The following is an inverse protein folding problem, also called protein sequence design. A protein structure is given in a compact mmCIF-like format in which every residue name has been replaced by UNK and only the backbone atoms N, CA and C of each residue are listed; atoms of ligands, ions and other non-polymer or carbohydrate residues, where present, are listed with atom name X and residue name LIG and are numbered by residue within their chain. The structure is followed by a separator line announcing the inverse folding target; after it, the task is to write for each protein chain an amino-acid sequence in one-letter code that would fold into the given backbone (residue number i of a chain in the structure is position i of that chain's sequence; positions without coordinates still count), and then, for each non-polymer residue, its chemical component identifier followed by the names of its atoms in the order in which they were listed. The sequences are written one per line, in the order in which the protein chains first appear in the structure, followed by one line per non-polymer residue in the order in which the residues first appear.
data_IF_278876149000
#
_entry.id   IF_278876149000
#
_cell.length_a   1.000
_cell.length_b   1.000
_cell.length_c   1.000
_cell.angle_alpha   90.00
_cell.angle_beta   90.00
_cell.angle_gamma   90.00
#
_symmetry.space_group_name_H-M   'P 1'
#
loop_
_entity.id
_entity.type
_entity.pdbx_description
1 polymer ?
#
# COMPACT_ATOMS: atom_id res chain seq x y z
N UNK A 1 -11.38 1.92 -13.41
CA UNK A 1 -10.93 0.99 -12.34
C UNK A 1 -10.78 -0.26 -12.36
N UNK A 2 -9.34 -0.61 -12.00
CA UNK A 2 -8.99 -2.07 -11.73
C UNK A 2 -9.94 -3.10 -11.87
N UNK A 3 -10.13 -3.99 -12.87
CA UNK A 3 -11.20 -4.77 -13.19
C UNK A 3 -11.08 -6.45 -12.52
N UNK A 4 -9.88 -6.86 -13.55
CA UNK A 4 -9.52 -7.83 -13.11
C UNK A 4 -7.62 -7.94 -12.90
N UNK A 5 -7.39 -8.83 -12.52
CA UNK A 5 -6.18 -9.46 -12.61
C UNK A 5 -5.87 -11.09 -13.19
N UNK A 6 -5.08 -11.22 -14.07
CA UNK A 6 -4.58 -12.57 -13.90
C UNK A 6 -3.88 -12.99 -14.07
N UNK A 7 -3.37 -14.26 -13.68
CA UNK A 7 -1.70 -14.41 -13.57
C UNK A 7 -1.99 -15.82 -13.95
N UNK A 8 -0.40 -15.85 -15.26
CA UNK A 8 -0.03 -17.32 -15.41
C UNK A 8 1.02 -17.74 -15.01
N UNK A 9 1.62 -19.27 -14.94
CA UNK A 9 2.84 -20.00 -14.01
C UNK A 9 3.37 -18.61 -13.16
N UNK A 10 2.63 -17.83 -12.24
CA UNK A 10 3.40 -17.16 -11.36
C UNK A 10 2.82 -17.64 -9.67
N UNK A 11 4.41 -18.28 -9.75
CA UNK A 11 4.47 -18.51 -7.98
C UNK A 11 3.18 -19.66 -7.99
N UNK A 12 2.02 -19.62 -6.83
CA UNK A 12 1.56 -21.01 -6.82
C UNK A 12 0.55 -20.84 -7.69
N UNK A 13 0.32 -19.86 -8.66
CA UNK A 13 -0.92 -20.00 -9.90
C UNK A 13 -0.01 -20.63 -11.23
N UNK A 14 -0.94 -21.40 -11.92
CA UNK A 14 -0.60 -21.87 -13.32
C UNK A 14 -1.03 -20.79 -13.92
N UNK A 15 -2.51 -20.81 -13.70
CA UNK A 15 -3.36 -19.76 -14.38
C UNK A 15 -4.42 -19.51 -13.76
N UNK A 16 -4.80 -18.04 -13.06
CA UNK A 16 -5.72 -17.99 -12.16
C UNK A 16 -6.29 -16.22 -12.39
N UNK A 17 -7.42 -16.12 -12.83
CA UNK A 17 -8.28 -14.56 -13.09
C UNK A 17 -8.90 -14.45 -11.77
N UNK A 18 -8.57 -13.25 -11.24
CA UNK A 18 -9.36 -12.48 -9.80
C UNK A 18 -10.20 -11.27 -10.45
N UNK A 19 -11.45 -11.29 -10.61
CA UNK A 19 -12.24 -9.92 -10.53
C UNK A 19 -12.11 -8.96 -9.43
N UNK A 20 -11.31 -7.62 -9.42
CA UNK A 20 -11.67 -6.63 -8.47
C UNK A 20 -12.66 -5.94 -8.42
N UNK A 21 -12.72 -4.75 -7.39
CA UNK A 21 -13.75 -4.14 -7.57
C UNK A 21 -13.63 -2.88 -6.63
N UNK A 22 -14.30 -2.23 -6.15
CA UNK A 22 -14.34 -1.34 -5.38
C UNK A 22 -13.84 -1.43 -3.96
N UNK A 23 -13.85 -2.93 -3.68
CA UNK A 23 -13.90 -3.06 -2.60
C UNK A 23 -13.31 -5.06 -2.69
N UNK A 24 -12.16 -5.66 -2.45
CA UNK A 24 -11.57 -6.77 -2.80
C UNK A 24 -11.08 -7.31 -1.90
N UNK A 25 -11.83 -8.45 -0.67
CA UNK A 25 -11.36 -8.30 0.51
C UNK A 25 -10.97 -10.59 0.01
N UNK A 26 -9.39 -10.74 0.21
CA UNK A 26 -8.92 -11.92 -0.53
C UNK A 26 -8.76 -12.38 1.48
N UNK A 27 -9.29 -13.64 1.50
CA UNK A 27 -9.07 -14.81 2.51
C UNK A 27 -8.90 -15.69 2.70
N UNK A 28 -8.04 -16.93 3.19
CA UNK A 28 -7.89 -17.54 2.97
C UNK A 28 -6.61 -18.54 4.10
N UNK A 29 -6.06 -19.77 3.85
CA UNK A 29 -5.36 -20.17 4.71
C UNK A 29 -3.74 -19.58 4.61
N UNK A 30 -2.78 -19.58 5.75
CA UNK A 30 -1.40 -19.57 5.17
C UNK A 30 -0.63 -20.18 3.77
N UNK A 31 0.04 -19.61 3.22
CA UNK A 31 0.70 -20.12 2.23
C UNK A 31 -0.35 -20.49 0.84
N UNK A 32 -1.92 -19.62 0.78
CA UNK A 32 -2.71 -19.70 0.07
C UNK A 32 -2.31 -18.94 -0.94
N UNK A 33 -1.54 -18.06 -1.61
CA UNK A 33 -1.20 -16.93 -2.28
C UNK A 33 -2.03 -15.51 -2.29
N UNK A 34 -2.42 -15.19 -1.22
CA UNK A 34 -2.95 -14.00 -1.04
C UNK A 34 -1.74 -12.58 -1.27
N UNK A 35 -0.67 -12.76 -0.89
CA UNK A 35 -0.12 -11.84 -0.72
C UNK A 35 0.74 -12.61 -2.35
N UNK A 36 0.81 -13.05 -2.74
CA UNK A 36 1.02 -12.97 -4.42
C UNK A 36 0.23 -12.49 -5.32
N UNK A 37 -1.21 -12.07 -5.18
CA UNK A 37 -1.48 -11.11 -5.65
C UNK A 37 -1.30 -9.82 -5.69
N UNK A 38 -0.64 -9.34 -4.64
CA UNK A 38 -0.60 -7.82 -4.01
C UNK A 38 0.94 -7.90 -4.60
N UNK A 39 1.86 -8.79 -4.89
CA UNK A 39 2.71 -8.94 -5.39
C UNK A 39 3.17 -8.96 -6.80
N UNK A 40 2.42 -9.72 -7.18
CA UNK A 40 2.39 -9.22 -8.79
C UNK A 40 1.76 -8.02 -9.37
N UNK A 41 1.07 -7.08 -8.60
CA UNK A 41 0.45 -5.83 -9.34
C UNK A 41 2.07 -4.72 -8.81
N UNK A 42 2.62 -5.21 -7.52
CA UNK A 42 3.67 -4.28 -6.74
C UNK A 42 5.00 -4.23 -7.86
N UNK A 43 5.04 -5.61 -8.15
CA UNK A 43 6.13 -5.78 -9.35
C UNK A 43 5.90 -4.95 -10.90
N UNK A 44 4.60 -5.06 -11.09
CA UNK A 44 4.53 -4.03 -12.50
C UNK A 44 4.37 -2.56 -11.72
N UNK A 45 3.74 -1.87 -10.75
CA UNK A 45 4.34 -0.85 -10.34
C UNK A 45 5.84 -0.29 -9.89
N UNK A 46 6.64 -0.99 -8.91
CA UNK A 46 8.00 -1.10 -8.97
C UNK A 46 8.78 -0.52 -10.35
N UNK A 47 8.27 -1.49 -11.03
CA UNK A 47 9.17 -1.47 -12.23
C UNK A 47 9.10 -0.60 -13.40
N UNK A 48 7.34 0.57 -13.06
CA UNK A 48 7.50 1.39 -14.07
C UNK A 48 7.63 3.04 -13.11
N UNK A 49 8.04 2.34 -11.89
CA UNK A 49 8.61 3.56 -11.12
C UNK A 49 10.10 3.74 -11.20
N UNK A 50 10.58 2.56 -11.47
CA UNK A 50 12.50 2.88 -11.84
C UNK A 50 12.68 2.89 -13.34
N UNK A 51 12.97 4.37 -13.27
CA UNK A 51 13.42 5.28 -14.85
C UNK A 51 14.50 4.60 -15.11
N UNK A 52 14.91 3.61 -14.51
CA UNK A 52 16.30 2.55 -15.25
C UNK A 52 15.81 1.80 -15.77
N UNK A 53 14.71 1.14 -15.54
CA UNK A 53 13.87 -0.34 -15.79
C UNK A 53 12.47 0.22 -16.44
N UNK A 54 12.66 0.65 -17.91
CA UNK A 54 11.47 0.69 -18.09
C UNK A 54 10.57 -0.91 -18.48
N UNK A 55 9.15 -0.58 -17.63
CA UNK A 55 8.46 -1.87 -17.74
C UNK A 55 8.17 -2.48 -19.25
N UNK A 56 8.20 -1.26 -20.67
CA UNK A 56 8.31 -2.08 -21.63
C UNK A 56 9.58 -3.21 -22.25
N UNK A 57 10.38 -3.14 -21.05
CA UNK A 57 11.94 -3.67 -21.46
C UNK A 57 12.29 -4.68 -20.65
N UNK A 58 11.54 -4.51 -18.85
CA UNK A 58 11.91 -5.01 -17.99
C UNK A 58 11.46 -4.76 -16.85
N UNK A 59 11.47 -5.98 -16.31
CA UNK A 59 11.08 -5.94 -14.85
C UNK A 59 12.14 -6.04 -13.52
N UNK A 60 11.97 -5.44 -12.76
CA UNK A 60 12.51 -5.33 -11.37
C UNK A 60 11.85 -6.19 -10.07
N UNK A 61 13.19 -7.18 -10.08
CA UNK A 61 12.42 -8.48 -9.20
C UNK A 61 12.80 -7.88 -7.81
N UNK A 62 13.51 -6.62 -7.33
CA UNK A 62 14.16 -6.30 -6.25
C UNK A 62 14.15 -4.94 -6.31
N UNK A 63 12.96 -4.80 -5.39
CA UNK A 63 12.83 -3.27 -5.13
C UNK A 63 12.41 -2.60 -3.94
N UNK A 64 11.63 -1.47 -3.57
CA UNK A 64 10.92 -0.82 -2.73
C UNK A 64 9.76 -1.41 -2.46
N UNK A 65 9.47 -2.11 -3.29
CA UNK A 65 7.79 -2.07 -2.99
C UNK A 65 7.59 -3.74 -2.67
N UNK A 66 8.72 -4.71 -3.38
CA UNK A 66 8.65 -6.24 -3.63
C UNK A 66 9.67 -6.61 -3.87
N UNK A 67 10.42 -8.23 -2.70
CA UNK A 67 11.46 -8.03 -3.20
C UNK A 67 11.41 -9.38 -3.74
N UNK A 68 11.40 -10.45 -5.19
CA UNK A 68 10.74 -11.47 -4.82
C UNK A 68 12.11 -12.11 -5.66
N UNK A 69 13.41 -11.89 -4.99
CA UNK A 69 14.68 -12.60 -4.57
C UNK A 69 15.23 -13.08 -6.34
N UNK A 70 14.92 -13.40 -6.95
CA UNK A 70 15.63 -14.22 -8.27
C UNK A 70 13.94 -14.80 -9.40
N UNK A 71 14.44 -14.59 -10.40
CA UNK A 71 13.46 -15.10 -11.74
C UNK A 71 12.82 -16.91 -11.68
N UNK A 72 13.16 -17.90 -11.14
CA UNK A 72 13.11 -18.87 -10.79
C UNK A 72 12.08 -18.87 -9.74
N UNK A 73 12.05 -17.87 -8.97
CA UNK A 73 11.34 -18.13 -7.39
C UNK A 73 10.33 -17.22 -8.03
N UNK A 74 9.91 -17.06 -9.08
CA UNK A 74 8.45 -16.37 -9.75
C UNK A 74 7.62 -17.15 -10.32
N UNK A 75 7.97 -18.62 -11.50
CA UNK A 75 7.41 -19.43 -11.70
C UNK A 75 6.84 -20.20 -10.65
N UNK A 76 5.45 -20.83 -11.24
CA UNK A 76 4.90 -21.57 -10.86
C UNK A 76 5.51 -23.08 -10.63
N UNK A 77 5.78 -24.19 -9.74
CA UNK A 77 7.03 -25.12 -9.43
C UNK A 77 6.77 -26.19 -9.95
N UNK A 78 5.43 -26.46 -10.62
CA UNK A 78 5.41 -27.51 -11.83
C UNK A 78 5.29 -27.31 -13.35
N UNK A 79 5.75 -25.84 -13.23
CA UNK A 79 5.46 -25.55 -15.11
C UNK A 79 6.76 -25.72 -15.78
N UNK A 80 6.49 -26.63 -16.87
CA UNK A 80 8.13 -26.62 -17.62
C UNK A 80 8.32 -25.28 -18.84
N UNK A 81 7.14 -24.20 -18.55
CA UNK A 81 7.14 -22.99 -19.50
C UNK A 81 8.20 -22.09 -18.44
N UNK A 82 9.00 -21.12 -19.01
CA UNK A 82 9.53 -20.10 -18.46
C UNK A 82 9.19 -18.94 -18.70
N UNK A 83 8.30 -18.70 -19.51
CA UNK A 83 8.05 -17.45 -19.28
C UNK A 83 6.31 -17.35 -18.61
N UNK A 84 6.43 -15.80 -17.57
CA UNK A 84 5.15 -15.70 -16.70
C UNK A 84 4.81 -14.61 -17.05
N UNK A 85 3.47 -14.67 -16.95
CA UNK A 85 2.32 -13.27 -17.46
C UNK A 85 1.63 -12.73 -16.26
N UNK A 86 1.41 -11.67 -16.23
CA UNK A 86 1.07 -10.56 -16.00
C UNK A 86 -0.13 -10.17 -16.44
N UNK A 87 -0.98 -10.29 -15.92
CA UNK A 87 -2.68 -9.29 -17.08
C UNK A 87 -3.63 -9.02 -16.34
N UNK A 88 -3.56 -7.23 -16.21
CA UNK A 88 -4.48 -6.42 -15.54
C UNK A 88 -5.64 -5.71 -16.87
N UNK A 89 -6.93 -5.98 -16.23
CA UNK A 89 -7.95 -5.07 -16.82
C UNK A 89 -8.26 -4.00 -16.13
N UNK A 90 -8.66 -2.97 -16.67
CA UNK A 90 -9.43 -1.61 -16.35
C UNK A 90 -10.42 -1.07 -16.83
N UNK A 91 -11.45 -0.98 -15.84
CA UNK A 91 -12.75 -0.53 -16.47
C UNK A 91 -12.83 0.60 -17.37
N UNK A 92 -11.93 1.40 -17.32
CA UNK A 92 -11.95 2.36 -18.41
C UNK A 92 -10.99 2.36 -19.50
N UNK A 93 -10.28 1.39 -19.99
CA UNK A 93 -9.08 1.11 -21.02
C UNK A 93 -9.65 -0.32 -21.74
N UNK A 94 -9.66 0.19 -23.11
CA UNK A 94 -9.98 -1.24 -23.73
C UNK A 94 -8.82 -1.95 -23.75
N UNK A 95 -8.75 -3.72 -24.19
CA UNK A 95 -8.11 -4.35 -23.56
C UNK A 95 -7.27 -4.25 -22.33
N UNK A 96 -6.59 -5.66 -22.31
CA UNK A 96 -6.35 -6.01 -21.17
C UNK A 96 -4.77 -5.31 -21.24
N UNK A 97 -3.86 -5.01 -19.94
CA UNK A 97 -2.39 -4.83 -20.40
C UNK A 97 -1.55 -6.57 -20.00
N UNK A 98 -1.20 -7.03 -20.82
CA UNK A 98 -0.29 -7.77 -20.53
C UNK A 98 1.18 -7.82 -20.89
N UNK A 99 1.53 -8.33 -19.58
CA UNK A 99 2.96 -8.45 -19.29
C UNK A 99 3.98 -9.59 -19.24
N UNK A 100 4.30 -9.92 -20.61
CA UNK A 100 5.10 -11.32 -19.77
C UNK A 100 6.70 -11.40 -19.74
N UNK A 101 7.30 -12.27 -18.80
CA UNK A 101 8.36 -11.98 -18.55
C UNK A 101 8.83 -12.83 -19.07
N UNK A 102 10.00 -12.45 -19.72
CA UNK A 102 10.15 -14.02 -20.74
C UNK A 102 11.55 -14.71 -20.13
N UNK A 103 11.56 -16.05 -20.23
CA UNK A 103 13.20 -16.78 -20.15
C UNK A 103 13.15 -17.08 -18.17
N UNK A 104 11.87 -16.87 -17.28
CA UNK A 104 12.18 -16.28 -15.83
C UNK A 104 13.07 -17.91 -14.88
N UNK A 105 14.19 -17.94 -15.50
CA UNK A 105 15.30 -19.05 -15.04
C UNK A 105 16.23 -18.53 -14.40
N UNK A 106 16.79 -17.49 -14.72
CA UNK A 106 17.75 -16.82 -14.08
C UNK A 106 17.74 -16.23 -13.17
N UNK A 107 19.34 -16.50 -12.29
CA UNK A 107 19.21 -15.46 -11.12
C UNK A 107 20.02 -14.54 -11.09
N UNK A 108 18.73 -13.53 -11.21
CA UNK A 108 19.02 -12.43 -12.25
C UNK A 108 17.89 -11.36 -11.41
N UNK A 109 18.55 -9.56 -10.88
CA UNK A 109 17.83 -8.90 -10.53
C UNK A 109 16.49 -8.21 -11.12
N UNK A 110 16.42 -8.50 -12.62
CA UNK A 110 15.55 -8.25 -13.60
C UNK A 110 15.36 -8.92 -15.18
N UNK A 111 14.24 -9.08 -15.02
CA UNK A 111 14.21 -9.63 -16.48
C UNK A 111 13.77 -9.22 -17.48
N UNK A 112 14.02 -9.67 -18.70
CA UNK A 112 13.08 -9.08 -19.75
C UNK A 112 11.57 -9.03 -19.99
N UNK A 113 10.73 -8.10 -20.70
CA UNK A 113 9.48 -8.77 -21.13
C UNK A 113 9.34 -8.39 -22.01
N UNK A 114 7.81 -8.71 -22.60
CA UNK A 114 6.74 -8.53 -23.66
C UNK A 114 5.77 -7.31 -23.11
N UNK A 115 5.53 -6.87 -23.82
CA UNK A 115 4.57 -5.91 -22.83
C UNK A 115 3.11 -5.46 -24.06
N UNK A 116 2.17 -5.60 -23.96
CA UNK A 116 1.17 -4.92 -25.34
C UNK A 116 1.24 -3.23 -25.66
N UNK A 117 1.15 -3.40 -26.86
CA UNK A 117 0.69 -1.61 -26.99
C UNK A 117 0.50 -0.52 -26.89
N UNK A 118 -0.61 -1.00 -25.13
CA UNK A 118 -1.42 -0.03 -24.65
C UNK A 118 -0.80 0.00 -23.12
N UNK A 119 0.47 0.04 -22.94
CA UNK A 119 0.83 0.48 -21.73
C UNK A 119 1.06 2.13 -21.66
N UNK A 120 1.47 3.13 -22.31
CA UNK A 120 1.02 4.50 -22.30
C UNK A 120 -0.01 4.70 -21.94
N UNK A 121 -1.12 4.20 -22.20
CA UNK A 121 -2.71 4.27 -22.26
C UNK A 121 -3.01 3.72 -20.47
N UNK A 122 -2.36 2.96 -19.86
CA UNK A 122 -2.69 2.05 -18.50
C UNK A 122 -1.64 3.06 -17.30
N UNK A 123 -0.61 3.57 -17.99
CA UNK A 123 0.54 4.28 -17.24
C UNK A 123 -0.19 5.94 -17.25
N UNK A 124 -0.63 6.47 -17.85
CA UNK A 124 -1.39 7.64 -17.60
C UNK A 124 -3.17 7.26 -17.17
N UNK A 125 -3.78 6.60 -16.91
CA UNK A 125 -5.06 6.60 -16.69
C UNK A 125 -5.71 5.11 -15.65
N UNK A 126 -4.73 4.43 -15.41
CA UNK A 126 -4.64 3.22 -14.39
C UNK A 126 -4.48 3.37 -12.60
N UNK A 127 -4.98 3.32 -11.88
CA UNK A 127 -4.40 3.70 -10.66
C UNK A 127 -3.56 3.26 -10.42
N UNK A 128 -3.23 1.68 -10.54
CA UNK A 128 -1.96 1.38 -10.58
C UNK A 128 -0.83 1.65 -10.60
N UNK A 129 -0.80 3.00 -11.89
CA UNK A 129 0.74 3.88 -12.15
C UNK A 129 0.17 4.88 -11.31
N UNK A 130 -0.59 5.54 -10.87
CA UNK A 130 -0.44 6.99 -10.71
C UNK A 130 0.13 6.92 -9.07
N UNK A 131 0.50 8.21 -9.14
CA UNK A 131 0.71 8.76 -7.62
C UNK A 131 -0.10 8.54 -6.40
N UNK A 132 -1.41 8.30 -6.96
CA UNK A 132 -2.36 8.28 -5.66
C UNK A 132 -2.58 6.55 -5.19
N UNK A 133 -1.65 5.57 -5.78
CA UNK A 133 -1.52 4.23 -5.40
C UNK A 133 -1.09 4.66 -3.85
N UNK A 134 -1.80 3.68 -2.53
CA UNK A 134 -1.26 3.78 -1.37
C UNK A 134 -1.33 2.20 -1.19
N UNK A 135 0.09 1.75 -0.97
CA UNK A 135 0.36 0.44 -0.22
C UNK A 135 0.74 0.27 1.11
N UNK A 136 0.08 -0.18 1.93
CA UNK A 136 0.46 -0.46 3.34
C UNK A 136 1.00 -1.87 3.49
N UNK A 137 2.60 -1.76 3.41
CA UNK A 137 3.24 -3.11 3.35
C UNK A 137 2.82 -3.96 4.81
N UNK A 138 3.02 -5.42 5.15
CA UNK A 138 2.88 -6.59 6.20
C UNK A 138 3.16 -5.94 7.04
N UNK A 139 4.67 -5.26 7.13
CA UNK A 139 5.59 -5.18 7.95
C UNK A 139 5.33 -4.03 8.64
N UNK A 140 4.67 -3.15 8.39
CA UNK A 140 4.17 -1.80 9.27
C UNK A 140 3.67 -1.45 10.87
N UNK A 141 4.45 -2.83 11.55
CA UNK A 141 3.62 -2.89 12.85
C UNK A 141 4.57 -2.30 13.81
N UNK A 142 5.49 -1.75 14.38
CA UNK A 142 6.22 -1.47 15.11
C UNK A 142 6.11 0.12 15.12
N UNK A 143 5.58 0.41 16.22
CA UNK A 143 5.51 1.73 17.40
C UNK A 143 6.82 2.58 16.67
N UNK A 144 6.44 3.44 16.27
CA UNK A 144 7.47 4.92 16.45
C UNK A 144 6.83 6.03 17.32
N UNK A 145 7.87 6.88 18.60
CA UNK A 145 7.90 8.37 18.35
C UNK A 145 7.84 9.34 17.81
N UNK A 146 9.21 8.93 17.01
CA UNK A 146 10.01 9.86 16.25
C UNK A 146 9.68 9.50 14.67
N UNK A 147 8.98 10.05 13.82
CA UNK A 147 8.84 10.07 12.44
C UNK A 147 9.61 11.22 11.70
N UNK A 148 9.84 10.86 10.39
CA UNK A 148 10.38 11.68 9.46
C UNK A 148 8.88 12.51 8.73
N UNK A 149 9.68 14.15 8.78
CA UNK A 149 8.57 14.84 8.66
C UNK A 149 8.37 15.07 7.06
N UNK A 150 9.31 14.81 6.34
CA UNK A 150 9.24 14.81 4.83
C UNK A 150 8.69 13.63 4.43
N UNK A 151 7.78 13.67 3.77
CA UNK A 151 7.37 12.75 2.66
C UNK A 151 8.11 12.46 1.22
N UNK A 152 9.41 12.73 1.26
CA UNK A 152 10.13 13.02 0.12
C UNK A 152 10.38 12.12 -0.94
N UNK A 153 10.19 11.19 -0.75
CA UNK A 153 11.02 9.71 -1.67
C UNK A 153 9.74 8.57 -1.67
N UNK A 154 9.03 8.38 -0.78
CA UNK A 154 8.10 7.55 -0.80
C UNK A 154 6.61 7.98 -0.65
N UNK A 155 6.64 8.86 -0.31
CA UNK A 155 5.33 9.32 -0.84
C UNK A 155 5.00 9.26 -2.52
N UNK A 156 6.02 9.63 -3.24
CA UNK A 156 6.11 9.85 -4.35
C UNK A 156 5.61 8.23 -5.18
N UNK A 157 6.28 7.23 -4.39
CA UNK A 157 5.88 5.88 -4.45
C UNK A 157 4.71 5.17 -3.83
N UNK A 158 3.60 5.93 -3.58
CA UNK A 158 2.90 5.70 -2.67
C UNK A 158 2.18 4.42 -1.75
N UNK A 159 3.75 4.82 -0.81
CA UNK A 159 3.49 3.79 0.69
C UNK A 159 3.55 4.61 1.66
N UNK A 160 2.53 4.17 2.37
CA UNK A 160 2.25 5.12 3.41
C UNK A 160 2.40 4.14 5.03
N UNK A 161 2.64 3.31 4.73
CA UNK A 161 2.91 2.09 5.62
C UNK A 161 4.10 1.24 5.61
N UNK A 162 5.37 1.90 5.50
CA UNK A 162 6.50 1.23 5.56
C UNK A 162 6.67 0.36 6.08
N UNK A 163 8.06 -0.19 6.85
CA UNK A 163 7.89 -1.21 7.50
C UNK A 163 8.25 -1.16 8.90
N UNK A 164 7.56 0.31 9.26
CA UNK A 164 7.43 0.72 11.02
C UNK A 164 6.15 1.74 11.23
N UNK A 165 5.09 2.24 9.64
CA UNK A 165 3.83 3.02 9.63
C UNK A 165 4.54 4.28 9.78
N UNK A 166 6.09 4.11 9.42
CA UNK A 166 6.78 5.76 9.41
C UNK A 166 5.74 7.10 8.78
N UNK A 167 5.44 6.28 7.69
CA UNK A 167 4.64 7.50 7.02
C UNK A 167 3.79 8.04 7.29
N UNK A 168 2.13 7.06 7.82
CA UNK A 168 1.71 7.14 8.72
C UNK A 168 1.60 8.42 9.60
N UNK A 169 2.41 8.53 10.03
CA UNK A 169 2.33 9.79 11.50
C UNK A 169 2.70 11.35 10.36
N UNK A 170 3.37 11.32 9.66
CA UNK A 170 3.87 12.35 8.66
C UNK A 170 3.31 12.74 7.77
N UNK A 171 1.90 11.50 7.08
CA UNK A 171 1.19 12.18 6.49
C UNK A 171 -0.41 13.11 7.13
N UNK A 172 -0.56 12.48 8.63
CA UNK A 172 -1.48 12.99 9.33
C UNK A 172 -1.11 14.53 10.19
N UNK A 173 0.29 14.58 9.97
CA UNK A 173 0.81 15.72 10.30
C UNK A 173 1.03 16.71 9.32
N UNK A 174 0.92 16.29 8.25
CA UNK A 174 0.85 16.99 6.96
C UNK A 174 -1.03 17.42 6.72
N UNK A 175 -1.76 16.54 7.14
CA UNK A 175 -3.16 17.01 7.16
C UNK A 175 -3.72 17.84 8.12
N UNK A 176 -3.00 17.89 8.98
CA UNK A 176 -3.09 18.85 10.36
C UNK A 176 -2.64 20.33 10.18
N UNK A 177 -1.18 20.33 9.11
CA UNK A 177 -0.64 21.26 8.99
C UNK A 177 -1.55 22.15 7.86
N UNK A 178 -2.27 21.53 6.74
CA UNK A 178 -3.17 22.09 5.89
C UNK A 178 -4.50 22.63 6.21
N UNK A 179 -4.89 21.84 7.16
CA UNK A 179 -6.26 22.37 7.70
C UNK A 179 -7.12 21.12 7.06
N UNK A 180 -6.55 19.76 6.47
CA UNK A 180 -7.29 19.05 5.30
C UNK A 180 -8.69 18.73 5.78
N UNK A 181 -9.58 18.51 4.83
CA UNK A 181 -10.83 18.28 5.18
C UNK A 181 -11.37 16.55 4.52
N UNK A 182 -11.96 15.61 5.43
CA UNK A 182 -12.78 14.47 5.02
C UNK A 182 -13.64 14.94 3.70
N UNK A 183 -13.55 13.85 2.89
CA UNK A 183 -14.93 13.93 2.06
C UNK A 183 -15.94 13.03 2.24
N UNK A 184 -15.71 11.91 3.58
CA UNK A 184 -16.24 11.24 4.11
C UNK A 184 -16.71 11.13 5.16
N UNK A 185 -18.51 10.86 5.18
CA UNK A 185 -18.77 11.47 6.45
C UNK A 185 -18.61 11.11 7.55
N UNK A 186 -18.64 12.23 9.27
CA UNK A 186 -17.53 11.60 10.15
C UNK A 186 -18.17 10.76 10.85
N UNK A 187 -17.52 10.17 12.02
CA UNK A 187 -17.92 9.06 12.49
C UNK A 187 -18.80 9.29 13.83
N UNK A 188 -18.39 10.27 14.14
CA UNK A 188 -19.08 11.45 16.09
C UNK A 188 -20.15 12.13 15.54
N UNK A 189 -20.52 12.80 14.44
CA UNK A 189 -21.32 13.52 14.08
C UNK A 189 -21.14 14.68 14.59
N UNK A 190 -20.37 15.38 14.98
CA UNK A 190 -19.41 16.82 15.56
C UNK A 190 -19.68 17.83 15.04
N UNK A 191 -20.01 17.15 13.09
CA UNK A 191 -19.50 18.30 12.18
C UNK A 191 -18.33 18.81 12.05
N UNK A 192 -17.13 18.22 12.80
CA UNK A 192 -15.43 18.00 12.44
C UNK A 192 -14.92 17.35 11.29
N UNK A 193 -15.23 17.81 10.05
CA UNK A 193 -14.53 17.28 9.02
C UNK A 193 -13.07 17.22 9.05
N UNK A 194 -12.58 17.21 9.61
CA UNK A 194 -11.10 18.02 9.47
C UNK A 194 -10.39 16.45 10.15
N UNK A 195 -9.56 16.13 8.53
CA UNK A 195 -8.89 14.76 8.94
C UNK A 195 -8.45 13.70 10.47
N UNK A 196 -7.49 15.02 10.85
CA UNK A 196 -6.83 14.81 12.29
C UNK A 196 -8.08 14.48 13.00
N UNK A 197 -8.69 15.30 13.40
CA UNK A 197 -10.11 14.96 14.42
C UNK A 197 -10.83 13.50 13.54
N UNK A 198 -10.70 13.29 13.00
CA UNK A 198 -12.08 12.18 12.52
C UNK A 198 -10.89 10.38 12.66
N UNK A 199 -9.58 10.79 11.91
CA UNK A 199 -8.67 9.82 12.58
C UNK A 199 -8.87 9.57 13.93
N UNK A 200 -8.57 10.49 14.62
CA UNK A 200 -8.68 10.16 16.35
C UNK A 200 -10.15 9.65 17.03
N UNK A 201 -11.35 9.57 16.11
CA UNK A 201 -12.72 9.32 16.15
C UNK A 201 -12.74 8.06 16.10
N UNK A 202 -11.86 7.55 14.88
CA UNK A 202 -12.24 6.10 13.86
C UNK A 202 -11.18 5.58 14.95
N UNK A 203 -10.42 5.70 15.36
CA UNK A 203 -9.15 4.89 16.47
C UNK A 203 -9.82 4.58 17.75
N UNK A 204 -10.68 5.93 18.26
CA UNK A 204 -11.32 5.56 19.54
C UNK A 204 -12.43 4.02 19.37
N UNK A 205 -13.24 4.71 18.09
CA UNK A 205 -14.75 3.43 17.40
C UNK A 205 -13.92 2.13 17.27
N UNK A 206 -12.79 1.96 16.92
CA UNK A 206 -12.19 0.65 15.69
C UNK A 206 -11.57 -0.17 17.91
N UNK A 207 -11.25 0.50 18.36
CA UNK A 207 -9.88 0.12 19.70
C UNK A 207 -11.13 0.51 20.79
N UNK A 208 -12.09 0.49 20.63
CA UNK A 208 -13.15 0.58 22.11
C UNK A 208 -12.77 1.14 22.78
N UNK A 209 -11.67 1.97 23.15
CA UNK A 209 -11.83 3.36 23.87
C UNK A 209 -11.18 4.50 23.18
N UNK A 210 -11.40 5.63 24.37
CA UNK A 210 -11.38 6.83 23.85
C UNK A 210 -10.06 7.15 24.04
N UNK A 211 -9.65 7.79 22.61
CA UNK A 211 -7.90 8.33 22.65
C UNK A 211 -8.22 9.36 21.55
N UNK A 212 -7.04 10.05 21.54
CA UNK A 212 -6.54 11.41 21.06
C UNK A 212 -5.12 11.00 20.55
N UNK A 213 -4.97 10.82 18.94
CA UNK A 213 -3.79 10.96 18.40
C UNK A 213 -3.09 12.29 18.02
N UNK A 214 -1.81 11.97 18.91
CA UNK A 214 -0.99 13.52 18.34
C UNK A 214 -0.14 13.51 17.73
N UNK A 215 -0.08 14.34 17.10
CA UNK A 215 1.55 14.45 15.94
C UNK A 215 1.29 16.19 16.56
N UNK A 216 2.72 15.81 16.80
CA UNK A 216 3.60 17.20 16.71
C UNK A 216 4.97 17.64 16.01
N UNK A 217 5.58 18.72 15.46
CA UNK A 217 6.49 19.43 15.43
C UNK A 217 7.44 18.66 16.24
N UNK A 218 8.48 17.85 16.14
CA UNK A 218 9.69 17.50 16.76
C UNK A 218 10.91 18.67 16.63
N UNK A 219 11.25 18.86 15.06
CA UNK A 219 12.41 19.38 14.76
C UNK A 219 12.19 19.62 13.42
N UNK A 220 12.61 20.28 12.37
CA UNK A 220 12.86 20.61 10.54
C UNK A 220 12.04 19.07 9.66
N UNK A 221 13.51 18.27 10.37
CA UNK A 221 12.85 16.49 9.62
C UNK A 221 12.11 15.72 10.45
N UNK A 222 11.46 15.85 11.76
CA UNK A 222 10.83 14.96 12.35
C UNK A 222 9.58 15.50 12.71
N UNK A 223 8.71 14.52 13.21
CA UNK A 223 7.24 14.63 13.66
C UNK A 223 7.29 13.20 14.82
N UNK A 224 6.90 14.04 15.97
CA UNK A 224 6.79 13.43 17.08
C UNK A 224 5.24 12.58 17.21
N UNK A 225 5.01 11.63 17.30
CA UNK A 225 3.71 11.09 17.55
C UNK A 225 3.29 10.52 18.98
N UNK A 226 2.10 10.46 19.95
CA UNK A 226 1.78 10.19 20.96
C UNK A 226 -0.01 9.84 20.89
N UNK A 227 -0.35 9.30 21.60
CA UNK A 227 -1.62 8.82 22.20
C UNK A 227 -2.05 10.15 23.47
N UNK A 228 -3.20 10.84 23.85
CA UNK A 228 -3.37 10.82 25.12
C UNK A 228 -5.13 10.04 25.20
N UNK A 229 -4.60 9.72 25.98
CA UNK A 229 -5.89 8.53 27.07
C UNK A 229 -6.45 9.23 28.49
N UNK A 230 -7.52 9.34 28.48
CA UNK A 230 -8.39 9.53 29.72
C UNK A 230 -8.04 8.51 30.72
N UNK A 231 -6.96 8.96 31.70
CA UNK A 231 -7.23 7.96 33.17
C UNK A 231 -7.43 8.36 34.36
N UNK A 232 -8.44 7.90 34.89
CA UNK A 232 -9.16 8.45 36.20
C UNK A 232 -9.01 10.24 36.06
N UNK A 233 -9.80 10.62 34.59
CA UNK A 233 -10.23 11.70 34.49
C UNK A 233 -9.14 12.74 34.27
N UNK A 234 -8.00 12.56 34.33
CA UNK A 234 -6.98 13.07 34.07
C UNK A 234 -6.18 12.76 32.23
N UNK A 235 -6.18 13.20 31.14
CA UNK A 235 -5.64 13.44 30.15
C UNK A 235 -3.72 13.17 30.36
N UNK A 236 -3.70 11.84 29.58
CA UNK A 236 -2.56 11.40 29.72
C UNK A 236 -2.13 11.39 28.72
N UNK A 237 -0.42 11.81 28.14
CA UNK A 237 0.12 11.32 27.20
C UNK A 237 1.06 10.07 27.61
N UNK A 238 1.08 9.46 26.50
CA UNK A 238 1.19 8.02 26.37
C UNK A 238 1.90 7.60 25.12
N UNK A 239 3.22 7.24 25.41
CA UNK A 239 3.66 6.82 23.94
C UNK A 239 3.55 5.70 23.47
N UNK A 240 3.50 5.44 22.00
CA UNK A 240 2.80 4.58 21.19
C UNK A 240 3.78 3.31 21.36
N UNK A 241 4.55 3.21 22.25
CA UNK A 241 5.04 2.06 22.44
C UNK A 241 4.48 1.13 23.91
N UNK A 242 3.99 1.78 24.35
CA UNK A 242 2.82 1.81 25.54
C UNK A 242 1.55 1.42 25.17
N UNK A 243 0.67 1.74 24.06
CA UNK A 243 -0.12 1.83 23.74
C UNK A 243 -0.17 -0.15 23.35
N UNK A 244 -1.81 -0.40 23.29
CA UNK A 244 -2.10 -1.65 22.73
C UNK A 244 -1.73 -1.97 20.97
N UNK A 245 -1.27 -3.40 20.86
CA UNK A 245 -0.60 -3.73 19.80
C UNK A 245 -1.39 -2.71 18.62
N UNK A 246 -2.63 -3.36 18.72
CA UNK A 246 -3.51 -3.22 17.83
C UNK A 246 -3.12 -1.82 17.38
N UNK A 247 -2.93 -0.89 18.27
CA UNK A 247 -3.30 0.91 17.79
C UNK A 247 -1.96 0.75 16.19
N UNK A 248 -0.83 -0.13 16.32
CA UNK A 248 0.05 0.10 15.31
C UNK A 248 -0.37 -0.09 14.37
N UNK A 249 -0.78 -1.77 14.28
CA UNK A 249 -1.47 -1.53 12.98
C UNK A 249 -3.02 -1.09 11.95
N UNK A 250 -3.83 -0.73 12.99
CA UNK A 250 -4.78 0.00 12.75
C UNK A 250 -4.46 1.82 12.22
N UNK A 251 -3.57 2.13 12.78
CA UNK A 251 -3.40 3.65 12.76
C UNK A 251 -2.91 3.64 11.20
N UNK A 252 -2.14 3.03 10.56
CA UNK A 252 -1.63 3.07 9.22
C UNK A 252 -2.90 3.45 7.84
N UNK A 253 -3.49 2.43 8.54
CA UNK A 253 -5.04 2.49 7.54
C UNK A 253 -5.54 3.34 7.58
N UNK A 254 -6.09 3.71 8.87
CA UNK A 254 -7.15 4.71 9.12
C UNK A 254 -6.63 6.12 8.66
N UNK A 255 -5.34 6.11 8.75
CA UNK A 255 -4.82 7.79 7.91
C UNK A 255 -4.58 7.50 6.64
N UNK A 256 -4.36 6.29 6.11
CA UNK A 256 -4.50 6.17 4.84
C UNK A 256 -5.52 5.77 4.30
N UNK A 257 -7.08 5.61 5.00
CA UNK A 257 -8.46 5.66 4.32
C UNK A 257 -8.95 6.98 4.30
N UNK A 258 -8.76 8.11 5.30
CA UNK A 258 -8.57 9.10 5.89
C UNK A 258 -8.41 10.22 4.56
N UNK A 259 -7.33 9.81 4.20
CA UNK A 259 -5.90 11.11 3.86
C UNK A 259 -5.97 10.84 1.91
N UNK A 260 -6.17 9.51 1.67
CA UNK A 260 -6.12 9.45 0.17
C UNK A 260 -6.97 9.74 -0.70
N UNK A 261 -7.24 10.23 -2.11
CA UNK A 261 -7.55 10.82 -2.67
C UNK A 261 -8.66 10.56 -3.05
N UNK A 262 -9.75 11.02 -4.11
CA UNK A 262 -10.64 9.68 -4.62
C UNK A 262 -10.54 9.24 -5.66
N UNK A 263 -10.61 7.64 -6.04
CA UNK A 263 -10.75 6.80 -6.97
C UNK A 263 -9.08 6.60 -6.30
N UNK A 264 -8.25 6.49 -5.41
CA UNK A 264 -6.91 6.08 -5.39
C UNK A 264 -7.21 4.48 -5.24
N UNK A 265 -6.13 3.65 -5.54
CA UNK A 265 -6.06 2.40 -5.15
C UNK A 265 -5.40 2.00 -4.16
N UNK A 266 -5.99 1.74 -2.52
CA UNK A 266 -5.45 1.49 -1.35
C UNK A 266 -5.18 -0.37 -1.24
N UNK A 267 -4.21 -0.67 -1.28
CA UNK A 267 -3.91 -2.36 -0.86
C UNK A 267 -3.00 -2.51 0.29
N UNK A 268 -3.94 -3.25 0.78
CA UNK A 268 -3.30 -3.51 2.25
C UNK A 268 -3.36 -4.79 2.46
N UNK A 269 -2.13 -4.94 3.19
CA UNK A 269 -1.69 -6.74 3.59
C UNK A 269 -1.48 -6.57 4.60
N UNK A 270 -1.91 -7.55 5.67
CA UNK A 270 -2.12 -8.51 6.92
C UNK A 270 -0.93 -8.35 7.63
N UNK A 271 -0.26 -7.93 8.47
CA UNK A 271 0.81 -8.55 9.10
C UNK A 271 0.73 -10.34 9.77
N UNK A 272 1.65 -10.57 8.94
CA UNK A 272 2.02 -12.32 9.11
C UNK A 272 3.00 -12.95 10.77
#
# INVERSE_FOLDING_TARGET
MLSYLTLKNFKCFEEQSFALGNLTIIAGANGAGKSTLLQALMLLRQSDLDKRTLLSEKVQLRGSLVNLKSADSIRYFESEDTDVTISIEDDTIDNALDVTIIDAVKDEDTCKTAVSDNLSEFESNCALFSKELVYLAPDRVRPGEVHFSNLSSDAADGRIGDKYGMMAASRLYQALSKDEQMQIPEIDKSGDMRVFSNVSAWMSYIMDFKQTVNVTEQDKEHVKMAYSVNVNGFDTEVSPFNMPFGNSSVFPIVVALMTAPKLSLIHISEPT
#
